data_IF_639905868253
#
_entry.id   IF_639905868253
#
_cell.length_a   1.000
_cell.length_b   1.000
_cell.length_c   1.000
_cell.angle_alpha   90.00
_cell.angle_beta   90.00
_cell.angle_gamma   90.00
#
_symmetry.space_group_name_H-M   'P 1'
#
loop_
_entity.id
_entity.type
_entity.pdbx_description
1 polymer ?
#
# COMPACT_ATOMS: atom_id res chain seq x y z
N UNK A 1 5.83 -8.20 -20.74
CA UNK A 1 4.36 -9.39 -20.77
C UNK A 1 3.30 -8.74 -19.46
N UNK A 2 2.12 -8.50 -19.41
CA UNK A 2 1.62 -7.92 -18.49
C UNK A 2 1.38 -8.78 -17.35
N UNK A 3 1.73 -8.50 -15.81
CA UNK A 3 1.49 -9.38 -14.51
C UNK A 3 0.90 -8.06 -13.39
N UNK A 4 0.49 -8.25 -12.54
CA UNK A 4 0.01 -8.09 -11.22
C UNK A 4 0.31 -6.50 -10.94
N UNK A 5 2.37 -6.01 -11.33
CA UNK A 5 2.14 -4.76 -11.09
C UNK A 5 1.55 -4.00 -12.04
N UNK A 6 1.74 -4.43 -13.57
CA UNK A 6 1.14 -3.49 -14.58
C UNK A 6 -0.12 -3.52 -15.63
N UNK A 7 -0.33 -4.33 -15.19
CA UNK A 7 -2.08 -4.75 -15.45
C UNK A 7 -3.16 -3.30 -15.07
N UNK A 8 -4.09 -3.52 -15.76
CA UNK A 8 -4.50 -1.98 -15.54
C UNK A 8 -5.41 -1.81 -14.24
N UNK A 9 -5.39 -0.72 -13.52
CA UNK A 9 -6.30 -0.49 -12.58
C UNK A 9 -7.75 -0.52 -12.67
N UNK A 10 -8.15 -1.59 -11.49
CA UNK A 10 -9.55 -1.22 -10.95
C UNK A 10 -10.21 -0.37 -10.37
N UNK A 11 -11.64 0.13 -10.60
CA UNK A 11 -12.13 1.20 -10.44
C UNK A 11 -11.78 2.00 -9.13
N UNK A 12 -11.45 1.09 -8.05
CA UNK A 12 -11.36 1.45 -6.74
C UNK A 12 -9.41 1.98 -7.20
N UNK A 13 -8.75 1.40 -7.53
CA UNK A 13 -6.96 2.19 -7.44
C UNK A 13 -7.33 3.63 -8.47
N UNK A 14 -7.86 2.96 -9.71
CA UNK A 14 -8.46 4.24 -10.57
C UNK A 14 -8.79 5.63 -9.57
N UNK A 15 -9.39 5.53 -8.90
CA UNK A 15 -9.80 6.67 -8.03
C UNK A 15 -9.24 7.52 -7.39
N UNK A 16 -8.53 5.93 -6.23
CA UNK A 16 -7.64 7.00 -5.61
C UNK A 16 -6.79 7.60 -6.39
N UNK A 17 -5.59 7.00 -7.57
CA UNK A 17 -4.69 7.05 -8.39
C UNK A 17 -4.86 9.15 -8.84
N UNK A 18 -6.81 8.92 -9.53
CA UNK A 18 -6.96 10.50 -9.94
C UNK A 18 -7.09 11.60 -8.84
N UNK A 19 -7.64 11.01 -7.51
CA UNK A 19 -7.38 11.70 -6.97
C UNK A 19 -6.03 12.20 -6.07
N UNK A 20 -4.99 11.35 -6.30
CA UNK A 20 -3.71 11.79 -5.64
C UNK A 20 -2.51 12.54 -6.73
N UNK A 21 -3.46 12.64 -8.25
CA UNK A 21 -2.45 13.58 -8.96
C UNK A 21 -3.14 15.03 -8.72
N UNK A 22 -3.87 15.61 -7.81
CA UNK A 22 -4.19 17.11 -7.51
C UNK A 22 -3.43 17.69 -6.98
N UNK A 23 -3.56 18.49 -6.49
CA UNK A 23 -2.81 19.62 -5.79
C UNK A 23 -3.10 19.11 -4.05
N UNK A 24 -1.91 18.90 -3.13
CA UNK A 24 -2.45 18.35 -1.92
C UNK A 24 -3.54 19.26 -0.99
N UNK A 25 -3.79 20.59 -1.45
CA UNK A 25 -4.83 21.22 -0.64
C UNK A 25 -6.00 20.47 -1.16
N UNK A 26 -6.05 20.43 -2.59
CA UNK A 26 -7.65 19.74 -2.93
C UNK A 26 -7.44 17.79 -2.83
N UNK A 27 -6.55 17.18 -2.52
CA UNK A 27 -6.42 15.46 -2.32
C UNK A 27 -7.24 16.12 -0.90
N UNK A 28 -6.71 16.81 0.20
CA UNK A 28 -7.35 17.13 1.62
C UNK A 28 -8.50 17.82 1.68
N UNK A 29 -8.70 18.48 0.68
CA UNK A 29 -10.71 19.03 0.42
C UNK A 29 -11.31 17.75 0.38
N UNK A 30 -10.96 17.24 -0.87
CA UNK A 30 -12.00 16.18 -1.11
C UNK A 30 -11.86 15.28 -0.33
N UNK A 31 -10.94 14.54 0.09
CA UNK A 31 -11.14 13.04 0.83
C UNK A 31 -11.57 13.30 2.12
N UNK A 32 -11.49 14.81 2.82
CA UNK A 32 -12.18 15.13 4.11
C UNK A 32 -13.32 15.09 4.07
N UNK A 33 -14.23 15.03 2.75
CA UNK A 33 -15.47 14.41 2.50
C UNK A 33 -15.67 12.82 2.34
N UNK A 34 -15.09 11.89 2.00
CA UNK A 34 -14.63 10.75 1.66
C UNK A 34 -15.02 9.84 3.35
N UNK A 35 -15.13 8.81 3.20
CA UNK A 35 -15.33 7.64 4.60
C UNK A 35 -13.68 7.55 4.48
N UNK A 36 -12.80 7.65 3.63
CA UNK A 36 -11.34 7.14 3.88
C UNK A 36 -10.26 8.38 4.38
N UNK A 37 -9.49 8.00 5.46
CA UNK A 37 -8.08 9.19 5.37
C UNK A 37 -7.16 9.63 4.56
N UNK A 38 -6.55 10.90 4.68
CA UNK A 38 -5.81 11.81 3.30
C UNK A 38 -4.57 10.53 2.78
N UNK A 39 -3.95 9.62 4.07
CA UNK A 39 -3.08 9.00 3.97
C UNK A 39 -2.35 8.85 2.96
N UNK A 40 -3.16 7.81 2.71
CA UNK A 40 -2.77 6.78 1.43
C UNK A 40 -2.28 7.67 0.22
N UNK A 41 -3.34 8.86 -0.36
CA UNK A 41 -3.62 9.77 -0.96
C UNK A 41 -2.22 11.08 -1.39
N UNK A 42 -2.00 11.07 -0.14
CA UNK A 42 -0.75 12.00 0.23
C UNK A 42 1.00 10.99 -0.13
N UNK A 43 0.52 9.75 -0.12
CA UNK A 43 2.18 8.89 0.06
C UNK A 43 1.97 8.52 -2.04
N UNK A 44 0.86 8.65 -2.37
CA UNK A 44 0.72 8.37 -4.27
C UNK A 44 1.37 9.60 -4.30
N UNK A 45 0.44 10.87 -3.98
CA UNK A 45 1.36 12.11 -4.31
C UNK A 45 3.04 12.55 -4.44
N UNK A 46 3.43 12.07 -3.34
CA UNK A 46 4.57 11.85 -3.28
C UNK A 46 5.13 11.11 -4.22
N UNK A 47 4.88 9.71 -4.44
CA UNK A 47 5.28 8.61 -5.87
C UNK A 47 5.14 9.40 -7.25
N UNK A 48 3.95 10.08 -7.54
CA UNK A 48 3.65 10.70 -8.49
C UNK A 48 4.33 11.36 -8.91
N UNK A 49 4.97 12.80 -7.75
CA UNK A 49 5.72 13.54 -8.16
C UNK A 49 7.30 13.94 -7.97
N UNK A 50 7.77 12.48 -7.70
CA UNK A 50 9.11 11.90 -7.68
C UNK A 50 9.41 10.91 -8.38
N UNK A 51 8.60 9.61 -9.17
CA UNK A 51 8.88 8.29 -9.99
C UNK A 51 7.91 8.34 -11.00
N UNK A 52 6.17 8.57 -10.97
CA UNK A 52 5.87 9.02 -12.22
C UNK A 52 4.22 8.40 -11.81
N UNK A 53 3.49 8.31 -12.36
CA UNK A 53 1.64 7.43 -12.53
C UNK A 53 1.60 6.35 -12.59
N UNK A 54 2.71 5.64 -13.21
CA UNK A 54 2.45 4.40 -13.72
C UNK A 54 2.25 2.55 -12.47
N UNK A 55 1.18 1.79 -12.96
CA UNK A 55 0.86 1.34 -12.06
C UNK A 55 1.33 0.65 -11.49
N UNK A 56 3.11 0.35 -11.67
CA UNK A 56 4.05 -0.07 -11.74
C UNK A 56 4.46 1.00 -10.21
N UNK A 57 4.28 1.94 -9.79
CA UNK A 57 4.75 3.04 -9.21
C UNK A 57 3.48 2.79 -7.78
N UNK A 58 2.04 2.92 -7.93
CA UNK A 58 1.09 2.56 -7.09
C UNK A 58 0.98 1.17 -6.45
N UNK A 59 0.89 0.30 -7.50
CA UNK A 59 1.58 -1.37 -6.55
C UNK A 59 2.73 -1.33 -5.71
N UNK A 60 3.50 -0.86 -6.75
CA UNK A 60 4.93 -0.94 -5.76
C UNK A 60 5.00 -0.05 -4.27
N UNK A 61 4.01 1.07 -4.04
CA UNK A 61 3.75 1.78 -2.66
C UNK A 61 3.15 0.77 -1.73
N UNK A 62 2.12 0.35 -2.66
CA UNK A 62 1.28 -0.72 -1.95
C UNK A 62 1.86 -1.95 -1.16
N UNK A 63 2.56 -2.60 -2.11
CA UNK A 63 3.92 -3.50 -1.99
C UNK A 63 5.19 -3.50 -0.70
N UNK A 64 5.46 -1.88 -0.83
CA UNK A 64 6.50 -1.58 -0.13
C UNK A 64 5.64 -1.43 1.69
N UNK A 65 4.52 -0.98 1.60
CA UNK A 65 3.71 -1.20 2.85
C UNK A 65 3.39 -2.39 3.59
N UNK A 66 2.99 -3.48 2.64
CA UNK A 66 3.17 -5.09 2.79
C UNK A 66 4.59 -5.73 3.89
N UNK A 67 5.33 -5.32 3.35
CA UNK A 67 6.72 -5.68 3.28
C UNK A 67 7.02 -5.16 4.67
N UNK A 68 6.79 -3.66 4.57
CA UNK A 68 6.78 -3.39 5.90
C UNK A 68 6.00 -3.73 7.47
N UNK A 69 4.78 -4.22 6.87
CA UNK A 69 3.63 -4.91 7.73
C UNK A 69 4.45 -6.31 8.22
N UNK A 70 4.99 -6.84 6.69
CA UNK A 70 5.93 -8.50 7.31
C UNK A 70 7.23 -7.96 8.33
N UNK A 71 8.31 -7.06 8.55
CA UNK A 71 9.10 -6.72 9.14
C UNK A 71 8.89 -6.11 10.36
N UNK A 72 7.09 -5.25 10.69
CA UNK A 72 7.20 -5.47 11.65
C UNK A 72 6.17 -6.51 12.87
N UNK A 73 5.50 -7.32 11.83
CA UNK A 73 5.10 -8.90 12.49
C UNK A 73 6.33 -9.44 12.91
N UNK A 74 7.48 -9.71 12.51
CA UNK A 74 8.75 -9.90 12.91
C UNK A 74 9.29 -9.39 14.15
N UNK A 75 9.13 -8.26 14.19
CA UNK A 75 9.73 -7.20 15.13
C UNK A 75 9.23 -7.36 16.20
N UNK A 76 7.43 -7.20 16.44
CA UNK A 76 7.05 -7.64 17.46
C UNK A 76 6.65 -8.83 17.95
N UNK A 77 6.50 -10.09 17.29
CA UNK A 77 6.87 -10.96 17.68
C UNK A 77 7.85 -11.74 18.53
N UNK A 78 9.08 -10.89 17.54
CA UNK A 78 10.76 -11.44 18.52
C UNK A 78 11.12 -10.64 20.08
N UNK A 79 10.18 -9.31 19.96
CA UNK A 79 9.99 -8.45 21.29
C UNK A 79 9.31 -9.22 22.00
N UNK A 80 7.98 -9.96 21.65
CA UNK A 80 6.82 -10.22 22.77
C UNK A 80 7.13 -11.65 23.50
N UNK A 81 8.05 -12.48 22.81
CA UNK A 81 8.71 -13.99 22.64
C UNK A 81 9.62 -14.21 22.67
N UNK A 82 9.93 -14.56 21.08
CA UNK A 82 11.48 -15.04 20.86
C UNK A 82 11.52 -14.85 19.17
N UNK A 83 13.00 -14.59 18.62
CA UNK A 83 13.29 -14.60 17.51
C UNK A 83 12.57 -15.57 16.32
N UNK A 84 12.63 -16.86 17.28
CA UNK A 84 11.79 -17.59 16.31
C UNK A 84 10.20 -17.70 15.75
N UNK A 85 9.41 -17.05 16.45
CA UNK A 85 8.11 -16.35 17.01
C UNK A 85 8.38 -15.58 16.19
N UNK A 86 9.38 -14.76 16.42
CA UNK A 86 9.00 -13.32 15.22
C UNK A 86 9.15 -13.81 13.34
N UNK A 87 9.96 -14.98 13.68
CA UNK A 87 9.99 -15.16 12.09
C UNK A 87 8.86 -16.08 11.59
N UNK A 88 8.56 -16.81 12.57
CA UNK A 88 7.27 -17.80 12.21
C UNK A 88 6.25 -16.45 12.10
N UNK A 89 5.75 -15.47 12.30
CA UNK A 89 5.14 -14.40 12.58
C UNK A 89 4.73 -13.75 11.34
N UNK A 90 6.27 -13.27 10.49
CA UNK A 90 6.46 -12.58 9.46
C UNK A 90 6.50 -13.89 8.03
N UNK A 91 6.60 -15.38 8.40
CA UNK A 91 6.40 -15.95 7.18
C UNK A 91 4.87 -16.67 6.87
N UNK A 92 4.02 -16.43 8.02
CA UNK A 92 2.44 -16.46 8.27
C UNK A 92 2.21 -15.12 7.63
N UNK A 93 2.53 -14.12 8.16
CA UNK A 93 2.45 -12.61 7.64
C UNK A 93 2.09 -12.66 5.98
N UNK A 94 3.56 -13.01 5.76
CA UNK A 94 4.10 -13.30 3.99
C UNK A 94 3.17 -14.10 3.17
N UNK A 95 2.91 -15.23 3.88
CA UNK A 95 2.38 -16.34 3.19
C UNK A 95 0.71 -16.41 3.23
N UNK A 96 0.05 -15.09 3.89
CA UNK A 96 -0.87 -14.96 4.29
C UNK A 96 -1.63 -14.67 2.70
N UNK A 97 -2.69 -15.81 2.22
CA UNK A 97 -3.50 -15.38 0.85
C UNK A 97 -4.27 -14.54 0.54
N UNK A 98 -4.74 -14.15 2.19
CA UNK A 98 -6.07 -12.94 2.08
C UNK A 98 -4.87 -11.32 2.17
N UNK A 99 -3.97 -11.40 2.92
CA UNK A 99 -3.48 -10.42 3.08
C UNK A 99 -2.15 -10.20 1.66
N UNK A 100 -1.90 -11.39 0.77
CA UNK A 100 -0.49 -11.05 -0.20
C UNK A 100 -1.63 -10.35 -1.21
N UNK A 101 -2.93 -10.63 -1.56
CA UNK A 101 -3.48 -9.97 -2.53
C UNK A 101 -3.73 -8.27 -2.94
N UNK A 102 -3.58 -7.81 -1.19
CA UNK A 102 -4.59 -6.27 -1.35
C UNK A 102 -2.17 -5.98 -1.36
N UNK A 103 -1.24 -6.67 -1.41
CA UNK A 103 -0.10 -6.70 -1.42
C UNK A 103 0.33 -5.65 -2.73
N UNK A 104 -0.86 -5.82 -3.91
CA UNK A 104 -0.79 -5.03 -5.07
C UNK A 104 -2.07 -4.44 -5.20
N UNK A 105 -2.71 -3.82 -4.58
CA UNK A 105 -3.66 -2.97 -4.99
C UNK A 105 -3.34 -1.64 -4.10
N UNK A 106 -3.36 -0.86 -5.34
CA UNK A 106 -2.97 0.98 -4.78
C UNK A 106 -4.27 2.04 -4.16
N UNK A 107 -4.40 1.02 -3.10
CA UNK A 107 -5.23 1.37 -2.09
C UNK A 107 -4.85 1.66 -0.61
N UNK A 108 -5.73 2.48 0.19
CA UNK A 108 -5.41 2.60 1.85
C UNK A 108 -5.32 1.72 2.52
N UNK A 109 -5.43 0.26 2.72
CA UNK A 109 -6.28 -0.59 3.16
C UNK A 109 -4.48 -1.30 2.61
N UNK A 110 -3.88 -1.62 1.78
CA UNK A 110 -2.45 -2.25 1.33
C UNK A 110 -1.59 -1.89 1.84
#
# INVERSE_FOLDING_TARGET
MENVFNQSLWGDEGFSAILSMKSLPEIISIISRDTSPPLWNIWEWVVFNTLGTDEIYIRGLAFTFFLGTVFFAYKIGSFLFSKKTGLFAAIFTFLNPFFFIYAFEGRMYS
#
